data_IF_172889100366
#
_entry.id   IF_172889100366
#
_cell.length_a   1.000
_cell.length_b   1.000
_cell.length_c   1.000
_cell.angle_alpha   90.00
_cell.angle_beta   90.00
_cell.angle_gamma   90.00
#
_symmetry.space_group_name_H-M   'P 1'
#
loop_
_entity.id
_entity.type
_entity.pdbx_description
1 polymer ?
#
# COMPACT_ATOMS: atom_id res chain seq x y z
N UNK A 1 -4.06 -51.58 -39.50
CA UNK A 1 -4.27 -52.28 -38.33
C UNK A 1 -5.06 -51.13 -37.39
N UNK A 2 -6.11 -51.96 -36.90
CA UNK A 2 -7.08 -51.25 -36.77
C UNK A 2 -7.13 -51.37 -35.44
N UNK A 3 -7.53 -50.10 -33.98
CA UNK A 3 -7.75 -50.47 -33.05
C UNK A 3 -8.44 -49.36 -32.35
N UNK A 4 -10.04 -49.81 -31.87
CA UNK A 4 -10.56 -48.64 -31.47
C UNK A 4 -10.68 -48.86 -30.16
N UNK A 5 -10.73 -47.62 -29.20
CA UNK A 5 -11.42 -47.94 -27.66
C UNK A 5 -12.09 -46.68 -27.48
N UNK A 6 -13.15 -46.33 -27.10
CA UNK A 6 -14.16 -46.36 -26.61
C UNK A 6 -14.82 -45.43 -25.54
N UNK A 7 -15.84 -44.69 -25.68
CA UNK A 7 -16.16 -43.75 -24.98
C UNK A 7 -16.30 -43.95 -23.29
N UNK A 8 -16.37 -43.51 -22.25
CA UNK A 8 -16.78 -43.28 -20.78
C UNK A 8 -17.35 -41.89 -20.68
N UNK A 9 -18.54 -42.01 -20.36
CA UNK A 9 -19.81 -41.06 -20.22
C UNK A 9 -19.50 -40.56 -18.27
N UNK A 10 -18.96 -39.72 -17.89
CA UNK A 10 -19.29 -39.09 -16.84
C UNK A 10 -20.12 -38.68 -16.77
N UNK A 11 -21.32 -39.15 -15.32
CA UNK A 11 -22.67 -38.54 -15.16
C UNK A 11 -22.02 -37.74 -13.73
N UNK A 12 -22.12 -36.23 -13.96
CA UNK A 12 -21.96 -35.18 -12.83
C UNK A 12 -23.69 -35.23 -11.97
N UNK A 13 -23.67 -35.81 -11.02
CA UNK A 13 -24.49 -36.04 -9.95
C UNK A 13 -24.25 -33.91 -9.52
N UNK A 14 -25.28 -33.48 -9.62
CA UNK A 14 -25.59 -31.99 -9.33
C UNK A 14 -26.07 -31.91 -7.31
N UNK A 15 -24.74 -31.31 -7.15
CA UNK A 15 -25.41 -31.48 -5.37
C UNK A 15 -26.00 -29.95 -4.87
N UNK A 16 -27.16 -29.98 -5.10
CA UNK A 16 -27.99 -28.99 -4.68
C UNK A 16 -27.98 -28.54 -3.25
N UNK A 17 -27.32 -26.76 -2.85
CA UNK A 17 -26.93 -26.90 -1.36
C UNK A 17 -28.22 -26.18 -1.60
N UNK A 18 -29.29 -26.81 -0.50
CA UNK A 18 -29.98 -25.88 -0.34
C UNK A 18 -29.93 -25.00 1.38
N UNK A 19 -29.25 -23.84 1.20
CA UNK A 19 -29.34 -22.83 2.23
C UNK A 19 -30.34 -22.44 3.19
N UNK A 20 -30.06 -23.16 3.90
CA UNK A 20 -31.41 -22.53 5.09
C UNK A 20 -30.97 -21.39 5.47
N UNK A 21 -31.96 -20.17 5.70
CA UNK A 21 -31.72 -18.66 6.57
C UNK A 21 -32.85 -18.56 7.31
N UNK A 22 -31.67 -18.72 8.48
CA UNK A 22 -32.15 -18.73 10.16
C UNK A 22 -32.32 -17.04 9.76
N UNK A 23 -33.73 -16.64 10.34
CA UNK A 23 -34.18 -15.44 10.30
C UNK A 23 -34.02 -15.39 11.41
N UNK A 24 -33.19 -14.90 12.57
CA UNK A 24 -33.89 -14.44 13.98
C UNK A 24 -34.91 -12.91 13.94
N UNK A 25 -35.84 -13.53 14.67
CA UNK A 25 -36.62 -12.58 15.12
C UNK A 25 -35.65 -11.54 16.75
N UNK A 26 -35.62 -10.65 15.82
CA UNK A 26 -35.41 -9.06 16.47
C UNK A 26 -36.36 -8.71 17.81
N UNK A 27 -36.15 -9.01 18.74
CA UNK A 27 -37.18 -8.14 19.67
C UNK A 27 -37.01 -6.81 19.99
N UNK A 28 -37.87 -6.51 19.64
CA UNK A 28 -38.22 -4.91 20.15
C UNK A 28 -37.86 -4.37 20.88
N UNK A 29 -36.81 -4.04 21.53
CA UNK A 29 -35.98 -3.25 22.82
C UNK A 29 -37.37 -2.01 22.60
N UNK A 30 -38.00 -1.81 23.97
CA UNK A 30 -38.86 -0.72 24.11
C UNK A 30 -37.83 0.02 24.52
N UNK A 31 -37.94 1.67 24.12
CA UNK A 31 -36.70 2.44 24.34
C UNK A 31 -37.31 2.99 26.29
N UNK A 32 -36.23 3.15 27.09
CA UNK A 32 -36.84 3.44 28.49
C UNK A 32 -37.23 4.80 28.55
N UNK A 33 -38.57 4.98 29.42
CA UNK A 33 -38.76 6.34 29.82
C UNK A 33 -37.85 7.11 29.96
N UNK A 34 -38.16 8.16 29.65
CA UNK A 34 -37.49 9.68 29.31
C UNK A 34 -37.04 9.54 31.09
N UNK A 35 -35.79 9.44 30.87
CA UNK A 35 -35.44 10.30 32.58
C UNK A 35 -35.09 11.55 32.71
N UNK A 36 -36.31 12.23 34.25
CA UNK A 36 -36.55 13.63 34.19
C UNK A 36 -35.01 14.79 34.22
N UNK A 37 -34.54 15.27 33.65
CA UNK A 37 -33.20 15.67 33.74
C UNK A 37 -32.81 16.64 34.89
N UNK A 38 -31.89 16.43 35.63
CA UNK A 38 -32.06 17.37 36.81
C UNK A 38 -31.88 18.81 36.47
N UNK A 39 -32.41 19.64 37.05
CA UNK A 39 -32.31 20.81 36.70
C UNK A 39 -30.84 21.58 37.52
N UNK A 40 -29.54 21.88 36.86
CA UNK A 40 -28.54 22.29 37.52
C UNK A 40 -29.04 24.13 37.49
N UNK A 41 -28.44 24.52 38.23
CA UNK A 41 -28.72 25.87 38.75
C UNK A 41 -27.53 27.00 37.57
N UNK A 42 -28.28 27.60 36.72
CA UNK A 42 -27.34 28.51 35.68
C UNK A 42 -26.81 29.60 36.05
N UNK A 43 -25.82 29.62 37.15
CA UNK A 43 -25.31 30.82 37.25
C UNK A 43 -23.43 30.70 37.25
N UNK A 44 -23.13 30.58 36.28
CA UNK A 44 -21.84 30.42 35.68
C UNK A 44 -21.13 31.98 35.35
N UNK A 45 -20.50 32.43 36.05
CA UNK A 45 -19.62 33.72 35.54
C UNK A 45 -19.46 33.56 34.76
N UNK A 46 -19.50 34.97 33.61
CA UNK A 46 -18.91 35.30 32.57
C UNK A 46 -17.25 35.55 32.48
N UNK A 47 -16.70 34.19 31.65
CA UNK A 47 -15.42 34.23 31.85
C UNK A 47 -14.78 35.27 30.53
N UNK A 48 -13.56 35.80 31.10
CA UNK A 48 -13.05 36.97 30.02
C UNK A 48 -13.43 36.12 28.83
N UNK A 49 -13.66 37.25 27.59
CA UNK A 49 -13.70 36.26 25.99
C UNK A 49 -12.20 36.46 25.49
N UNK A 50 -11.54 34.87 25.67
CA UNK A 50 -10.16 35.22 25.08
C UNK A 50 -10.14 35.35 23.84
N UNK A 51 -9.32 36.14 23.10
CA UNK A 51 -9.04 36.52 21.73
C UNK A 51 -8.77 35.17 20.70
N UNK A 52 -9.87 35.60 19.72
CA UNK A 52 -9.88 34.02 18.99
C UNK A 52 -8.28 33.52 18.54
N UNK A 53 -7.95 31.88 18.87
CA UNK A 53 -6.43 31.67 18.53
C UNK A 53 -6.42 32.47 17.02
N UNK A 54 -4.95 32.88 16.93
CA UNK A 54 -4.93 32.92 15.46
C UNK A 54 -4.62 31.35 14.66
N UNK A 55 -5.44 31.14 13.65
CA UNK A 55 -5.00 30.15 12.97
C UNK A 55 -3.91 30.29 12.33
N UNK A 56 -2.90 29.24 12.48
CA UNK A 56 -1.43 29.10 12.08
C UNK A 56 -1.89 28.18 10.75
N UNK A 57 -2.41 28.95 9.41
CA UNK A 57 -1.92 28.45 8.25
C UNK A 57 -0.80 27.48 8.17
N UNK A 58 -1.68 25.95 7.92
CA UNK A 58 -0.12 25.02 7.97
C UNK A 58 0.74 25.38 6.97
N UNK A 59 2.16 25.58 6.92
CA UNK A 59 3.17 25.72 6.30
C UNK A 59 2.40 24.92 4.77
N UNK A 60 3.19 25.05 4.01
CA UNK A 60 3.06 24.59 2.82
C UNK A 60 4.30 23.22 2.78
N UNK A 61 4.15 22.28 2.70
CA UNK A 61 4.87 21.12 3.02
C UNK A 61 6.24 21.03 2.05
N UNK A 62 6.62 21.42 2.86
CA UNK A 62 8.55 21.81 2.05
C UNK A 62 8.84 20.12 1.26
N UNK A 63 8.59 20.41 0.18
CA UNK A 63 9.47 20.10 -1.29
C UNK A 63 11.03 19.53 -0.73
N UNK A 64 11.10 18.60 -0.45
CA UNK A 64 12.38 18.14 -0.55
C UNK A 64 13.15 18.19 -1.85
N UNK A 65 14.43 18.99 -2.20
CA UNK A 65 14.41 19.40 -3.06
C UNK A 65 15.11 17.77 -4.05
N UNK A 66 14.49 17.38 -4.93
CA UNK A 66 14.73 16.22 -6.01
C UNK A 66 16.98 16.07 -6.15
N UNK A 67 17.19 15.39 -6.27
CA UNK A 67 19.09 15.35 -6.45
C UNK A 67 18.89 15.85 -7.64
N UNK A 68 19.85 16.53 -7.96
CA UNK A 68 20.48 17.82 -9.04
C UNK A 68 20.86 16.69 -10.24
N UNK A 69 19.74 16.96 -11.17
CA UNK A 69 19.75 16.52 -12.38
C UNK A 69 19.01 15.03 -12.34
N UNK A 70 18.02 14.62 -11.33
CA UNK A 70 16.86 13.87 -11.24
C UNK A 70 15.99 14.32 -12.07
N UNK A 71 15.20 13.14 -12.51
CA UNK A 71 14.17 13.97 -13.81
C UNK A 71 12.77 13.45 -12.43
N UNK A 72 12.14 14.35 -12.50
CA UNK A 72 11.06 14.16 -11.37
C UNK A 72 9.52 13.53 -12.25
N UNK A 73 9.40 12.50 -11.32
CA UNK A 73 8.15 12.06 -11.86
C UNK A 73 7.07 12.23 -10.78
N UNK A 74 5.76 12.87 -12.07
CA UNK A 74 4.74 13.80 -10.87
C UNK A 74 4.18 12.12 -10.13
N UNK A 75 3.49 12.69 -9.05
CA UNK A 75 2.63 11.84 -8.50
C UNK A 75 1.21 11.60 -9.03
N UNK A 76 0.63 10.81 -8.79
CA UNK A 76 -1.28 10.37 -9.24
C UNK A 76 -1.65 9.95 -7.58
N UNK A 77 -2.43 11.31 -7.09
CA UNK A 77 -3.13 10.25 -6.14
C UNK A 77 -2.10 10.39 -4.96
N UNK A 78 -1.09 10.89 -4.72
CA UNK A 78 -0.52 10.76 -3.95
C UNK A 78 0.69 9.31 -4.15
N UNK A 79 0.64 9.05 -5.07
CA UNK A 79 1.68 7.77 -5.67
C UNK A 79 2.23 8.12 -6.97
N UNK A 80 3.57 7.07 -6.90
CA UNK A 80 4.38 7.19 -8.67
C UNK A 80 4.56 5.60 -8.70
N UNK A 81 3.54 5.38 -9.33
CA UNK A 81 4.10 3.49 -9.93
C UNK A 81 5.34 3.88 -11.27
N UNK A 82 6.24 2.86 -10.97
CA UNK A 82 6.97 2.51 -11.95
C UNK A 82 7.45 1.40 -12.41
N UNK A 83 8.28 1.00 -13.12
CA UNK A 83 8.08 -0.20 -14.15
C UNK A 83 10.41 -0.34 -14.32
N UNK A 84 10.95 -1.18 -13.71
CA UNK A 84 11.99 -0.82 -14.25
C UNK A 84 12.47 -1.50 -15.95
N UNK A 85 13.07 -0.77 -16.34
CA UNK A 85 13.85 -1.26 -18.25
C UNK A 85 13.30 -2.56 -18.15
N UNK A 86 14.16 -3.66 -17.22
CA UNK A 86 13.49 -5.11 -18.09
C UNK A 86 11.95 -5.34 -18.15
N UNK A 87 11.53 -4.78 -17.19
CA UNK A 87 10.06 -5.36 -16.99
C UNK A 87 9.94 -5.90 -15.75
N UNK A 88 10.83 -6.31 -15.06
CA UNK A 88 10.96 -7.61 -13.97
C UNK A 88 10.61 -7.26 -12.86
N UNK A 89 10.43 -5.72 -12.26
CA UNK A 89 10.20 -5.85 -10.99
C UNK A 89 9.50 -3.95 -11.30
N UNK A 90 8.18 -4.21 -10.42
CA UNK A 90 7.29 -3.20 -10.62
C UNK A 90 7.61 -2.43 -9.00
N UNK A 91 7.48 -1.06 -8.73
CA UNK A 91 6.79 -0.62 -7.95
C UNK A 91 6.07 0.36 -7.44
N UNK A 92 5.87 0.65 -6.04
CA UNK A 92 4.74 2.08 -5.93
C UNK A 92 5.31 2.45 -4.91
N UNK A 93 5.43 4.41 -4.46
CA UNK A 93 5.91 4.67 -4.26
C UNK A 93 4.82 5.76 -3.40
N UNK A 94 5.13 5.94 -2.06
CA UNK A 94 4.06 7.04 -1.62
C UNK A 94 5.32 7.84 -0.79
N UNK A 95 5.10 9.07 -0.26
CA UNK A 95 5.79 9.54 0.92
C UNK A 95 6.38 8.85 1.95
N UNK A 96 5.66 7.83 2.18
CA UNK A 96 5.64 7.42 3.62
C UNK A 96 6.57 5.83 3.14
N UNK A 97 6.06 5.00 1.89
CA UNK A 97 7.06 3.87 1.74
C UNK A 97 7.21 3.75 0.28
N UNK A 98 8.16 2.68 -0.25
CA UNK A 98 8.54 1.99 -1.31
C UNK A 98 8.09 0.89 -1.26
N UNK A 99 7.02 0.17 -2.04
CA UNK A 99 6.66 -1.21 -2.23
C UNK A 99 6.69 -2.00 -3.44
N UNK A 100 7.98 -2.65 -3.89
CA UNK A 100 8.13 -3.20 -5.21
C UNK A 100 7.97 -4.73 -4.71
N UNK A 101 7.15 -4.98 -6.27
CA UNK A 101 6.98 -6.69 -6.31
C UNK A 101 7.76 -6.92 -7.44
N UNK A 102 8.38 -8.41 -7.61
CA UNK A 102 9.39 -9.10 -8.64
C UNK A 102 9.11 -10.51 -8.32
N UNK A 103 9.97 -10.82 -9.47
CA UNK A 103 10.05 -12.46 -9.16
C UNK A 103 11.11 -12.68 -8.89
N UNK A 104 11.64 -12.74 -7.18
CA UNK A 104 12.86 -12.65 -6.66
C UNK A 104 13.63 -14.08 -6.70
N UNK A 105 14.83 -14.29 -6.67
CA UNK A 105 15.30 -15.93 -6.83
C UNK A 105 15.89 -16.23 -5.19
N UNK A 106 16.03 -15.29 -4.74
CA UNK A 106 16.26 -14.97 -3.11
C UNK A 106 15.62 -14.22 -1.66
N UNK A 107 14.36 -15.00 -1.83
CA UNK A 107 13.54 -14.45 -1.30
C UNK A 107 13.07 -15.34 0.28
N UNK A 108 12.53 -14.98 1.27
CA UNK A 108 12.61 -15.78 2.35
C UNK A 108 10.45 -16.33 1.84
N UNK A 109 10.48 -17.41 2.62
CA UNK A 109 9.25 -17.64 2.36
C UNK A 109 8.16 -17.85 3.36
N UNK A 110 7.28 -16.82 3.47
CA UNK A 110 6.31 -16.54 4.34
C UNK A 110 4.77 -17.62 4.18
N UNK A 111 4.58 -18.50 5.16
CA UNK A 111 3.53 -19.30 5.10
C UNK A 111 3.41 -19.99 4.17
N UNK A 112 4.72 -20.82 3.68
CA UNK A 112 4.69 -21.98 2.84
C UNK A 112 4.62 -21.04 1.28
N UNK A 113 4.88 -19.93 0.95
CA UNK A 113 4.57 -19.23 -0.19
C UNK A 113 6.16 -18.36 -0.65
N UNK A 114 6.74 -18.30 -1.07
CA UNK A 114 8.02 -17.61 -1.57
C UNK A 114 7.44 -15.86 -1.73
N UNK A 115 7.96 -15.42 -1.02
CA UNK A 115 7.90 -13.66 -0.99
C UNK A 115 8.16 -12.76 -2.16
N UNK A 116 7.07 -12.35 -2.91
CA UNK A 116 7.14 -11.74 -4.11
C UNK A 116 7.45 -10.14 -4.27
N UNK A 117 6.92 -9.79 -2.84
CA UNK A 117 7.13 -8.59 -2.66
C UNK A 117 8.24 -7.72 -1.18
N UNK A 118 8.40 -6.54 -1.41
CA UNK A 118 9.22 -5.67 -0.54
C UNK A 118 8.86 -4.68 0.13
N UNK A 119 8.91 -4.33 1.09
CA UNK A 119 8.21 -2.98 1.22
C UNK A 119 9.34 -2.03 2.21
N UNK A 120 9.72 -1.05 1.76
CA UNK A 120 10.53 -0.24 3.03
C UNK A 120 10.02 1.13 3.50
N UNK A 121 10.14 1.32 4.48
CA UNK A 121 9.21 2.60 5.19
C UNK A 121 10.20 3.66 5.12
N UNK A 122 9.83 4.91 5.10
CA UNK A 122 10.79 5.97 4.95
C UNK A 122 11.44 6.01 6.05
N UNK A 123 10.90 5.41 7.89
CA UNK A 123 11.72 5.24 8.59
C UNK A 123 13.11 4.08 9.07
N UNK A 124 12.76 3.69 7.29
CA UNK A 124 14.22 2.48 6.94
C UNK A 124 13.85 0.70 8.00
N UNK A 125 12.30 0.90 8.12
CA UNK A 125 11.96 -0.71 8.63
C UNK A 125 11.73 -1.59 6.79
N UNK A 126 11.79 -2.48 6.42
CA UNK A 126 12.37 -3.57 5.41
C UNK A 126 11.49 -4.39 6.12
N UNK A 127 10.67 -4.71 5.26
CA UNK A 127 9.26 -6.21 5.21
C UNK A 127 9.01 -6.63 3.84
N UNK A 128 9.12 -8.26 3.77
CA UNK A 128 8.90 -8.90 3.03
C UNK A 128 7.39 -9.27 3.23
N UNK A 129 6.68 -9.48 1.38
CA UNK A 129 5.57 -9.55 1.37
C UNK A 129 5.14 -10.68 0.66
N UNK A 130 3.81 -11.22 0.41
CA UNK A 130 3.43 -12.30 -0.89
C UNK A 130 2.53 -10.54 -1.19
N UNK A 131 2.04 -10.23 -2.62
CA UNK A 131 1.41 -9.34 -2.79
C UNK A 131 1.22 -9.08 -3.87
N UNK A 132 0.26 -8.32 -4.17
CA UNK A 132 0.08 -8.33 -6.24
C UNK A 132 -0.12 -6.67 -6.25
N UNK A 133 0.71 -5.96 -6.98
CA UNK A 133 0.48 -4.74 -7.55
C UNK A 133 -0.99 -4.31 -8.28
N UNK A 134 -1.12 -5.62 -8.79
CA UNK A 134 -2.31 -5.24 -9.89
C UNK A 134 -1.43 -4.85 -10.97
N UNK A 135 -2.65 -4.51 -12.21
CA UNK A 135 -2.28 -3.88 -13.35
C UNK A 135 -2.52 -2.40 -13.60
N UNK A 136 -1.92 -1.68 -12.40
CA UNK A 136 -1.86 -0.06 -12.60
C UNK A 136 -0.78 0.12 -13.75
N UNK A 137 -1.21 1.17 -14.34
CA UNK A 137 -0.26 1.70 -15.41
C UNK A 137 1.16 2.66 -14.63
N UNK A 138 2.58 2.33 -14.90
CA UNK A 138 3.50 2.37 -14.25
C UNK A 138 4.22 2.82 -15.69
N UNK A 139 5.23 3.85 -14.83
CA UNK A 139 6.12 4.64 -15.96
C UNK A 139 7.96 3.62 -15.85
N UNK A 140 7.99 3.18 -17.14
CA UNK A 140 8.74 2.30 -17.55
C UNK A 140 10.35 3.33 -17.33
N UNK A 141 11.13 3.14 -16.31
CA UNK A 141 12.46 3.51 -16.26
C UNK A 141 13.49 3.48 -17.44
N UNK A 142 14.13 4.20 -17.48
CA UNK A 142 15.40 4.57 -18.14
C UNK A 142 16.36 4.37 -16.92
N UNK A 143 17.45 3.99 -17.44
CA UNK A 143 18.85 3.65 -16.43
C UNK A 143 19.40 5.22 -16.16
N UNK A 144 18.71 5.96 -15.59
CA UNK A 144 19.30 7.15 -14.93
C UNK A 144 18.52 7.40 -13.53
N UNK A 145 18.70 8.46 -13.02
CA UNK A 145 18.25 9.03 -11.53
C UNK A 145 17.21 9.57 -11.81
N UNK A 146 16.21 9.73 -10.79
CA UNK A 146 14.73 10.28 -10.72
C UNK A 146 14.59 10.60 -9.61
N UNK A 147 13.55 11.39 -9.26
CA UNK A 147 12.61 11.79 -7.87
C UNK A 147 11.02 12.05 -8.01
N UNK A 148 10.71 11.19 -6.65
CA UNK A 148 9.82 10.75 -6.77
C UNK A 148 9.07 11.16 -5.04
N UNK A 149 7.96 11.69 -4.84
CA UNK A 149 7.40 11.92 -3.33
C UNK A 149 8.31 11.53 -2.28
N UNK A 150 9.39 12.40 -2.39
CA UNK A 150 10.78 12.15 -1.20
C UNK A 150 11.81 11.22 -1.59
N UNK A 151 11.41 10.67 -2.48
CA UNK A 151 12.43 10.01 -2.71
C UNK A 151 13.69 9.97 -3.91
N UNK A 152 15.16 9.51 -3.60
CA UNK A 152 15.50 9.83 -5.02
C UNK A 152 15.77 7.90 -5.30
N UNK A 153 15.49 7.50 -6.70
CA UNK A 153 16.31 6.35 -7.26
C UNK A 153 16.91 6.52 -8.34
N UNK A 154 17.94 5.50 -8.08
CA UNK A 154 18.83 5.45 -9.00
C UNK A 154 18.52 3.97 -9.89
N UNK A 155 17.80 4.49 -11.18
CA UNK A 155 17.86 3.15 -12.28
C UNK A 155 19.04 2.17 -12.41
N UNK A 156 19.65 1.34 -12.56
CA UNK A 156 20.50 1.05 -13.14
C UNK A 156 20.55 -0.54 -13.97
N UNK A 157 21.59 -0.81 -14.65
CA UNK A 157 21.20 -2.36 -14.86
C UNK A 157 21.44 -3.74 -14.07
N UNK A 158 22.27 -3.56 -12.98
CA UNK A 158 22.22 -4.62 -12.16
C UNK A 158 21.17 -4.05 -10.36
N UNK A 159 20.10 -3.29 -10.59
CA UNK A 159 19.10 -3.11 -9.76
C UNK A 159 18.77 -1.67 -9.51
N UNK A 160 17.54 -1.43 -9.17
CA UNK A 160 17.14 0.07 -8.61
C UNK A 160 16.77 0.33 -6.93
N UNK A 161 17.84 1.69 -6.79
CA UNK A 161 18.56 1.93 -5.54
C UNK A 161 17.36 3.34 -5.20
N UNK A 162 16.70 2.93 -4.18
CA UNK A 162 15.53 3.75 -3.47
C UNK A 162 16.38 4.71 -2.48
N UNK A 163 16.13 5.82 -2.45
CA UNK A 163 16.98 6.44 -1.18
C UNK A 163 15.85 7.52 -0.48
N UNK A 164 15.23 7.33 0.96
CA UNK A 164 14.73 8.75 1.45
C UNK A 164 15.15 9.42 1.39
N UNK A 165 15.14 10.88 0.62
CA UNK A 165 15.50 11.92 0.88
C UNK A 165 15.54 12.45 1.92
N UNK A 166 15.12 12.45 3.22
CA UNK A 166 15.11 12.67 4.49
C UNK A 166 15.76 12.24 5.53
N UNK A 167 15.16 10.83 5.52
CA UNK A 167 15.98 10.14 6.26
C UNK A 167 17.68 9.62 6.10
N UNK A 168 17.80 9.37 5.00
CA UNK A 168 18.81 8.29 4.20
C UNK A 168 18.62 6.67 3.74
N UNK A 169 17.49 6.36 4.75
CA UNK A 169 17.43 5.31 4.37
C UNK A 169 16.83 5.01 3.23
N UNK A 170 17.42 3.13 2.88
CA UNK A 170 17.32 3.31 1.38
C UNK A 170 17.28 1.26 1.26
N UNK A 171 17.06 1.26 0.02
CA UNK A 171 17.05 -0.53 -0.29
C UNK A 171 17.75 -0.20 -1.54
N UNK A 172 18.40 -1.06 -1.93
CA UNK A 172 18.78 -1.74 -3.52
C UNK A 172 17.85 -2.93 -4.00
N UNK A 173 17.09 -2.87 -4.93
CA UNK A 173 15.91 -4.26 -5.20
C UNK A 173 16.80 -4.74 -6.51
N UNK A 174 16.87 -5.53 -6.64
CA UNK A 174 17.57 -6.50 -7.99
C UNK A 174 16.66 -8.36 -7.94
N UNK A 175 15.96 -8.76 -9.14
CA UNK A 175 15.48 -9.61 -9.40
C UNK A 175 16.67 -11.26 -8.30
N UNK A 176 17.37 -10.61 -7.79
CA UNK A 176 17.79 -11.67 -7.13
C UNK A 176 18.59 -11.35 -5.39
N UNK A 177 17.79 -10.46 -5.16
CA UNK A 177 17.36 -10.10 -3.69
C UNK A 177 17.55 -8.54 -3.45
N UNK A 178 16.89 -8.18 -2.04
CA UNK A 178 17.31 -6.80 -1.51
C UNK A 178 17.83 -6.66 -0.40
N UNK A 179 18.77 -5.65 -0.41
CA UNK A 179 19.91 -5.23 0.23
C UNK A 179 19.11 -3.63 0.99
N UNK A 180 18.94 -3.45 2.39
CA UNK A 180 18.68 -2.49 2.69
C UNK A 180 19.63 -1.76 3.21
N UNK A 181 19.98 -0.53 3.41
CA UNK A 181 21.14 0.46 4.11
C UNK A 181 20.90 1.51 4.86
#
# INVERSE_FOLDING_TARGET
MTAHWALAVAVTLGVVVTGCQTSTPGTAITSPKSLTEPNFPTSRPARPTAAPPKTLTPAPPTSTAAAPGAEVLPPENGYVFIETKSGKTRCQLSTAEVGCEAQFTNSPVLNGTPANGVRLTANGEVSWLVGNLGDIPAVTLAYRTYSAVGWTIEAREDGTRFTNDRSGHGMTVAVDGVQAF
#
